data_IF_392421144317
#
_entry.id   IF_392421144317
#
_cell.length_a   1.000
_cell.length_b   1.000
_cell.length_c   1.000
_cell.angle_alpha   90.00
_cell.angle_beta   90.00
_cell.angle_gamma   90.00
#
_symmetry.space_group_name_H-M   'P 1'
#
loop_
_entity.id
_entity.type
_entity.pdbx_description
1 polymer ?
#
# COMPACT_ATOMS: atom_id res chain seq x y z
N UNK A 1 -18.07 -2.14 -66.18
CA UNK A 1 -17.69 -1.58 -64.80
C UNK A 1 -17.96 -2.40 -63.81
N UNK A 2 -16.36 -3.25 -64.13
CA UNK A 2 -16.05 -4.62 -63.46
C UNK A 2 -15.16 -3.94 -62.18
N UNK A 3 -15.49 -4.01 -61.18
CA UNK A 3 -14.70 -3.65 -59.60
C UNK A 3 -13.92 -4.98 -59.23
N UNK A 4 -13.35 -5.41 -59.43
CA UNK A 4 -12.91 -6.71 -59.21
C UNK A 4 -12.19 -6.58 -57.48
N UNK A 5 -13.43 -6.92 -56.73
CA UNK A 5 -12.67 -7.30 -55.31
C UNK A 5 -11.58 -7.48 -55.00
N UNK A 6 -10.86 -7.19 -54.92
CA UNK A 6 -9.25 -8.26 -54.60
C UNK A 6 -9.33 -8.71 -53.20
N UNK A 7 -9.52 -9.91 -53.26
CA UNK A 7 -9.87 -10.63 -51.87
C UNK A 7 -8.41 -11.10 -51.32
N UNK A 8 -8.13 -10.32 -50.03
CA UNK A 8 -7.20 -10.39 -49.21
C UNK A 8 -6.75 -11.84 -48.67
N UNK A 9 -5.69 -12.50 -49.57
CA UNK A 9 -5.61 -14.13 -49.07
C UNK A 9 -4.73 -13.76 -48.09
N UNK A 10 -5.09 -14.08 -46.56
CA UNK A 10 -3.90 -14.06 -45.43
C UNK A 10 -3.58 -15.38 -45.09
N UNK A 11 -2.12 -15.09 -45.66
CA UNK A 11 -0.77 -16.09 -45.49
C UNK A 11 -0.54 -16.29 -44.08
N UNK A 12 -0.34 -17.49 -44.02
CA UNK A 12 0.35 -17.77 -42.65
C UNK A 12 1.37 -16.88 -42.11
N UNK A 13 2.16 -16.58 -42.18
CA UNK A 13 3.29 -15.79 -42.25
C UNK A 13 3.02 -14.26 -41.97
N UNK A 14 1.88 -13.85 -42.26
CA UNK A 14 1.09 -12.66 -42.06
C UNK A 14 0.32 -12.44 -41.08
N UNK A 15 -0.43 -13.77 -40.63
CA UNK A 15 -1.18 -14.13 -39.49
C UNK A 15 0.41 -13.76 -37.92
N UNK A 16 1.49 -15.32 -38.13
CA UNK A 16 2.29 -14.84 -37.24
C UNK A 16 2.64 -13.84 -36.99
N UNK A 17 2.97 -12.93 -38.11
CA UNK A 17 3.30 -11.16 -37.59
C UNK A 17 2.09 -10.29 -37.15
N UNK A 18 1.39 -11.20 -37.14
CA UNK A 18 -0.32 -9.96 -36.59
C UNK A 18 0.05 -10.74 -34.86
N UNK A 19 0.09 -12.25 -34.44
CA UNK A 19 0.02 -12.62 -33.22
C UNK A 19 1.39 -11.97 -32.66
N UNK A 20 2.42 -11.88 -33.15
CA UNK A 20 4.03 -11.36 -32.77
C UNK A 20 3.29 -10.17 -31.89
N UNK A 21 2.91 -9.47 -32.72
CA UNK A 21 3.14 -8.04 -32.99
C UNK A 21 1.67 -7.61 -31.62
N UNK A 22 0.70 -8.67 -31.41
CA UNK A 22 -0.55 -8.62 -31.16
C UNK A 22 0.01 -8.96 -29.04
N UNK A 23 1.23 -9.77 -29.30
CA UNK A 23 1.73 -10.77 -27.99
C UNK A 23 2.67 -9.33 -27.63
N UNK A 24 3.82 -8.53 -28.23
CA UNK A 24 4.79 -7.44 -27.52
C UNK A 24 3.70 -6.14 -27.46
N UNK A 25 2.46 -5.75 -28.08
CA UNK A 25 1.53 -4.83 -27.48
C UNK A 25 1.13 -5.13 -26.25
N UNK A 26 0.50 -6.27 -26.25
CA UNK A 26 0.25 -6.66 -24.81
C UNK A 26 0.87 -6.73 -23.51
N UNK A 27 2.36 -7.44 -23.74
CA UNK A 27 3.69 -7.52 -22.78
C UNK A 27 3.52 -5.73 -21.99
N UNK A 28 3.75 -4.78 -23.45
CA UNK A 28 3.80 -3.74 -22.94
C UNK A 28 2.66 -2.84 -22.37
N UNK A 29 1.48 -3.36 -22.36
CA UNK A 29 0.50 -2.74 -21.83
C UNK A 29 0.35 -3.51 -20.41
N UNK A 30 1.17 -4.80 -20.22
CA UNK A 30 1.09 -5.56 -18.96
C UNK A 30 2.39 -4.63 -18.24
N UNK A 31 3.11 -4.57 -19.06
CA UNK A 31 4.49 -3.57 -18.26
C UNK A 31 3.72 -1.99 -18.06
N UNK A 32 3.12 -1.46 -18.70
CA UNK A 32 2.87 0.04 -18.30
C UNK A 32 1.92 -0.16 -17.26
N UNK A 33 1.06 -0.98 -17.37
CA UNK A 33 -0.23 -0.83 -16.16
C UNK A 33 0.45 -1.16 -14.88
N UNK A 34 1.40 -2.56 -14.64
CA UNK A 34 2.97 -2.53 -13.43
C UNK A 34 3.25 -1.19 -13.31
N UNK A 35 3.37 -0.60 -13.81
CA UNK A 35 4.35 0.79 -13.71
C UNK A 35 3.49 2.07 -13.24
N UNK A 36 1.97 1.75 -13.96
CA UNK A 36 1.25 3.53 -13.27
C UNK A 36 0.78 2.65 -11.98
N UNK A 37 0.29 1.55 -11.83
CA UNK A 37 -0.39 0.70 -11.01
C UNK A 37 0.98 0.70 -9.31
N UNK A 38 2.14 1.45 -9.55
CA UNK A 38 3.15 1.31 -8.34
C UNK A 38 2.15 2.66 -7.44
N UNK A 39 1.93 2.10 -6.22
CA UNK A 39 1.30 2.92 -4.93
C UNK A 39 2.43 3.78 -4.74
N UNK A 40 1.78 4.84 -3.82
CA UNK A 40 2.75 5.73 -3.28
C UNK A 40 3.84 5.34 -2.39
N UNK A 41 4.71 6.10 -2.97
CA UNK A 41 6.31 5.76 -2.08
C UNK A 41 5.99 6.21 -0.94
N UNK A 42 6.18 5.32 0.19
CA UNK A 42 6.01 5.77 1.56
C UNK A 42 6.92 6.33 2.45
N UNK A 43 8.11 6.11 1.72
CA UNK A 43 9.72 7.35 2.16
C UNK A 43 9.48 8.65 2.19
N UNK A 44 8.60 9.13 1.46
CA UNK A 44 8.17 10.83 1.22
C UNK A 44 6.98 10.80 1.83
N UNK A 45 7.16 12.30 2.63
CA UNK A 45 5.87 12.68 3.04
C UNK A 45 4.15 12.67 2.41
N UNK A 46 4.75 13.06 0.94
CA UNK A 46 3.76 13.31 -0.03
C UNK A 46 3.10 11.88 -0.09
N UNK A 47 3.74 10.68 -0.34
CA UNK A 47 3.04 9.24 -0.17
C UNK A 47 2.56 8.71 0.32
N UNK A 48 2.59 9.21 1.65
CA UNK A 48 2.20 9.07 3.37
C UNK A 48 0.96 9.56 3.46
N UNK A 49 1.05 10.78 3.05
CA UNK A 49 -0.14 11.63 2.83
C UNK A 49 -1.33 10.99 1.98
N UNK A 50 -0.75 11.06 0.88
CA UNK A 50 -1.65 10.18 -0.17
C UNK A 50 -2.49 8.92 0.55
N UNK A 51 -1.32 8.33 1.06
CA UNK A 51 -1.57 6.57 1.37
C UNK A 51 -3.07 6.76 2.36
N UNK A 52 -2.81 7.86 3.05
CA UNK A 52 -3.68 7.61 4.54
C UNK A 52 -4.97 8.16 3.83
N UNK A 53 -4.94 9.24 3.26
CA UNK A 53 -6.14 10.04 2.68
C UNK A 53 -6.68 9.14 1.85
N UNK A 54 -6.23 7.99 0.73
CA UNK A 54 -7.43 6.75 0.16
C UNK A 54 -7.93 5.74 1.37
N UNK A 55 -6.99 5.76 2.37
CA UNK A 55 -7.72 5.35 3.61
C UNK A 55 -9.13 5.80 3.74
N UNK A 56 -9.58 6.84 3.72
CA UNK A 56 -9.89 8.17 4.20
C UNK A 56 -9.49 8.73 5.63
N UNK A 57 -8.29 8.72 5.65
CA UNK A 57 -7.66 9.31 7.12
C UNK A 57 -7.05 10.90 7.01
N UNK A 58 -6.78 11.45 7.94
CA UNK A 58 -7.08 13.05 7.67
C UNK A 58 -5.94 13.10 8.93
N UNK A 59 -4.81 13.93 8.31
CA UNK A 59 -3.67 13.69 9.45
C UNK A 59 -2.62 15.55 9.20
N UNK A 60 -2.19 15.47 10.66
CA UNK A 60 -1.40 17.06 10.62
C UNK A 60 -0.41 16.37 10.03
N UNK A 61 0.19 17.02 8.66
CA UNK A 61 1.29 16.76 8.55
C UNK A 61 2.69 17.38 9.32
N UNK A 62 1.76 18.47 9.75
CA UNK A 62 2.87 19.43 10.77
C UNK A 62 3.77 18.73 11.47
N UNK A 63 2.99 17.89 11.99
CA UNK A 63 2.86 17.01 13.63
C UNK A 63 4.09 15.69 13.26
N UNK A 64 4.41 15.39 12.10
CA UNK A 64 5.26 14.06 11.96
C UNK A 64 6.71 14.12 13.20
N UNK A 65 6.00 13.01 13.62
CA UNK A 65 7.47 12.43 14.19
C UNK A 65 8.07 11.04 13.35
N UNK A 66 9.56 10.93 13.34
CA UNK A 66 9.76 9.73 12.69
C UNK A 66 10.83 9.40 13.54
N UNK A 67 11.37 7.99 13.45
CA UNK A 67 12.48 7.11 13.96
C UNK A 67 12.65 5.93 13.18
N UNK A 68 14.03 5.25 13.29
CA UNK A 68 13.89 3.85 12.51
C UNK A 68 13.86 3.32 14.25
N UNK A 69 13.52 2.18 13.58
CA UNK A 69 13.41 0.85 14.61
C UNK A 69 13.26 -0.59 14.01
N UNK A 70 14.25 -1.08 15.10
CA UNK A 70 14.19 -2.50 15.03
C UNK A 70 13.13 -3.68 15.38
N UNK A 71 12.88 -4.13 14.32
CA UNK A 71 12.29 -4.83 14.57
C UNK A 71 12.69 -6.35 15.30
N UNK A 72 12.31 -6.31 16.40
CA UNK A 72 12.54 -8.10 17.36
C UNK A 72 12.82 -9.32 17.18
N UNK A 73 13.67 -9.99 16.95
CA UNK A 73 13.89 -11.09 16.36
C UNK A 73 12.89 -12.59 16.65
N UNK A 74 11.87 -12.28 17.96
CA UNK A 74 10.87 -12.56 17.77
C UNK A 74 9.82 -11.80 18.26
N UNK A 75 8.60 -12.35 18.15
CA UNK A 75 7.30 -11.20 18.47
C UNK A 75 6.83 -12.40 19.67
N UNK A 76 7.24 -11.90 20.84
CA UNK A 76 6.65 -12.35 22.41
C UNK A 76 5.71 -11.51 23.10
N UNK A 77 4.36 -12.13 23.58
CA UNK A 77 3.74 -11.10 24.26
C UNK A 77 2.68 -10.09 23.71
N UNK A 78 3.70 -8.94 23.99
CA UNK A 78 2.32 -7.80 23.42
C UNK A 78 2.48 -7.83 22.07
N UNK A 79 3.75 -7.78 21.41
CA UNK A 79 4.38 -8.06 19.98
C UNK A 79 3.41 -9.03 19.21
N UNK A 80 3.14 -9.77 19.79
CA UNK A 80 2.52 -11.21 19.08
C UNK A 80 1.05 -11.23 19.26
N UNK A 81 0.80 -10.55 20.14
CA UNK A 81 -1.05 -9.56 19.62
C UNK A 81 -1.28 -8.60 19.05
N UNK A 82 -0.05 -7.58 18.67
CA UNK A 82 -0.05 -6.96 18.23
C UNK A 82 -0.07 -7.35 16.47
N UNK A 83 0.78 -8.21 16.58
CA UNK A 83 1.13 -8.78 14.81
C UNK A 83 -0.34 -9.36 14.26
N UNK A 84 -1.18 -10.09 15.43
CA UNK A 84 -2.70 -10.43 15.27
C UNK A 84 -3.29 -9.27 14.27
N UNK A 85 -3.26 -8.02 15.41
CA UNK A 85 -4.52 -7.23 14.62
C UNK A 85 -3.28 -6.54 13.04
N UNK A 86 -2.58 -6.96 12.69
CA UNK A 86 -1.79 -6.31 11.49
C UNK A 86 -2.20 -7.72 10.52
N UNK A 87 -2.30 -8.85 10.38
CA UNK A 87 -2.52 -9.90 9.84
C UNK A 87 -3.68 -9.46 9.76
N UNK A 88 -5.04 -9.22 10.26
CA UNK A 88 -5.99 -8.77 10.06
C UNK A 88 -6.25 -7.59 8.83
N UNK A 89 -5.29 -7.28 8.47
CA UNK A 89 -4.87 -6.14 7.58
C UNK A 89 -4.03 -6.34 6.60
N UNK A 90 -3.94 -7.64 6.83
CA UNK A 90 -3.18 -7.79 5.60
C UNK A 90 -1.62 -7.79 5.62
N UNK A 91 -1.04 -7.54 6.90
CA UNK A 91 -0.01 -7.29 7.22
C UNK A 91 0.58 -7.52 7.79
N UNK A 92 2.20 -8.41 7.95
CA UNK A 92 2.83 -9.30 8.78
C UNK A 92 4.06 -8.91 9.16
N UNK A 93 4.28 -8.62 10.52
CA UNK A 93 6.02 -8.43 11.02
C UNK A 93 6.33 -9.45 11.85
N UNK A 94 5.83 -10.84 10.93
CA UNK A 94 6.86 -11.60 11.37
C UNK A 94 7.45 -11.93 9.89
N UNK A 95 7.53 -11.38 8.93
CA UNK A 95 8.15 -11.31 7.85
C UNK A 95 9.83 -10.71 7.85
N UNK A 96 9.52 -9.65 8.93
CA UNK A 96 10.22 -8.61 8.94
C UNK A 96 11.22 -8.44 10.00
N UNK A 97 11.36 -9.69 10.87
CA UNK A 97 12.15 -9.83 12.11
C UNK A 97 13.40 -10.18 12.14
N UNK A 98 13.48 -8.74 12.91
CA UNK A 98 15.82 -8.66 13.01
C UNK A 98 16.00 -7.18 11.86
N UNK A 99 14.88 -7.43 11.06
CA UNK A 99 14.91 -5.92 10.02
C UNK A 99 15.11 -4.47 10.71
N UNK A 100 15.40 -3.50 10.13
CA UNK A 100 14.90 -2.05 10.49
C UNK A 100 13.79 -1.65 9.41
N UNK A 101 12.95 -0.50 10.29
CA UNK A 101 11.75 0.19 9.64
C UNK A 101 12.17 1.25 10.31
N UNK A 102 11.04 2.22 9.27
CA UNK A 102 10.65 3.62 9.84
C UNK A 102 9.03 3.81 10.25
N UNK A 103 9.66 4.37 11.91
CA UNK A 103 7.94 4.70 12.16
C UNK A 103 7.45 6.29 11.67
N UNK A 104 6.52 6.30 11.18
CA UNK A 104 5.95 7.58 11.16
C UNK A 104 4.99 8.05 12.51
N UNK A 105 4.53 9.02 13.00
CA UNK A 105 3.15 9.15 13.74
C UNK A 105 3.01 10.32 13.32
N UNK A 106 1.59 10.57 13.24
CA UNK A 106 1.07 11.88 13.26
C UNK A 106 -0.42 11.79 13.90
N UNK A 107 -0.82 13.28 14.47
CA UNK A 107 -2.29 13.38 14.69
C UNK A 107 -2.87 13.30 13.80
N UNK A 108 -4.23 12.61 13.92
CA UNK A 108 -5.38 12.34 13.34
C UNK A 108 -6.68 13.25 13.52
N UNK A 109 -7.06 13.66 12.64
CA UNK A 109 -7.81 15.17 12.91
C UNK A 109 -9.40 14.80 13.04
N UNK A 110 -9.28 13.75 11.49
CA UNK A 110 -10.65 13.25 11.42
C UNK A 110 -11.32 12.11 12.05
N UNK A 111 -10.95 11.73 13.34
CA UNK A 111 -11.34 10.59 13.90
C UNK A 111 -12.36 10.83 14.63
N UNK A 112 -13.76 9.56 14.32
CA UNK A 112 -15.22 9.80 15.28
C UNK A 112 -14.80 10.10 16.85
N UNK A 113 -15.44 10.92 17.60
CA UNK A 113 -15.71 10.48 19.08
C UNK A 113 -14.39 10.87 19.43
N UNK A 114 -13.66 11.89 19.23
CA UNK A 114 -12.18 12.45 19.42
C UNK A 114 -12.06 13.52 20.63
N UNK A 115 -12.44 12.77 21.60
CA UNK A 115 -12.14 13.63 23.44
C UNK A 115 -10.96 13.52 23.54
N UNK A 116 -9.74 13.39 22.75
CA UNK A 116 -8.33 13.26 23.38
C UNK A 116 -7.46 13.13 22.09
N UNK A 117 -6.05 13.20 22.65
CA UNK A 117 -5.54 13.54 21.06
C UNK A 117 -5.30 11.97 20.97
N UNK A 118 -5.68 11.74 19.46
CA UNK A 118 -5.58 10.42 18.45
C UNK A 118 -4.03 10.36 17.41
N UNK A 119 -3.76 9.61 17.30
CA UNK A 119 -2.68 9.42 16.47
C UNK A 119 -2.61 8.30 15.60
N UNK A 120 -2.42 8.53 14.28
CA UNK A 120 -2.03 7.58 13.35
C UNK A 120 -0.37 6.82 13.06
N UNK A 121 -0.03 5.55 13.87
CA UNK A 121 1.47 5.09 13.22
C UNK A 121 1.17 4.57 11.96
N UNK A 122 2.37 4.46 11.71
CA UNK A 122 3.17 3.54 10.08
C UNK A 122 4.37 3.47 10.65
N UNK A 123 4.49 1.93 10.03
CA UNK A 123 5.80 1.35 9.98
C UNK A 123 5.81 1.26 8.28
N UNK A 124 7.24 1.97 8.02
CA UNK A 124 7.53 1.78 6.69
C UNK A 124 8.80 0.94 5.93
N UNK A 125 9.08 0.30 5.46
CA UNK A 125 10.24 -0.30 5.21
C UNK A 125 10.19 -0.48 3.19
N UNK A 126 11.37 -0.02 2.66
CA UNK A 126 11.51 -0.20 1.43
C UNK A 126 10.58 0.70 0.39
N UNK A 127 9.73 1.67 1.46
CA UNK A 127 8.86 2.60 0.42
C UNK A 127 7.83 1.87 0.94
N UNK A 128 7.50 0.61 1.58
CA UNK A 128 5.91 0.28 1.83
C UNK A 128 5.65 -0.15 2.84
N UNK A 129 4.49 0.12 3.05
CA UNK A 129 3.81 -0.25 4.75
C UNK A 129 3.94 -1.65 4.67
N UNK A 130 4.42 -2.06 6.17
CA UNK A 130 4.86 -3.06 7.06
C UNK A 130 3.84 -3.33 8.41
N UNK A 131 3.47 -2.42 8.63
CA UNK A 131 2.04 -2.05 9.85
C UNK A 131 1.43 -0.78 10.01
N UNK A 132 0.36 -0.64 10.90
CA UNK A 132 -0.32 0.52 11.33
C UNK A 132 -0.90 0.37 12.13
N UNK A 133 -1.72 1.38 12.72
CA UNK A 133 -2.33 1.33 13.92
C UNK A 133 -2.84 2.98 14.00
N UNK A 134 -3.93 2.75 14.48
CA UNK A 134 -4.57 4.63 15.64
C UNK A 134 -4.75 3.90 16.64
N UNK A 135 -4.10 5.24 17.72
CA UNK A 135 -4.39 4.80 19.23
C UNK A 135 -4.44 6.38 19.65
N UNK A 136 -4.70 6.51 20.69
CA UNK A 136 -4.85 7.32 21.85
C UNK A 136 -3.56 7.49 22.92
N UNK A 137 -3.14 8.65 23.55
CA UNK A 137 -2.21 8.24 24.32
C UNK A 137 -3.15 8.33 25.60
N UNK A 138 -4.34 8.37 26.16
CA UNK A 138 -4.77 8.13 27.37
C UNK A 138 -5.03 6.66 28.03
N UNK A 139 -4.55 6.43 29.04
CA UNK A 139 -4.63 5.19 29.67
C UNK A 139 -5.78 4.63 29.83
N UNK A 140 -7.29 5.16 29.43
CA UNK A 140 -8.11 4.15 28.96
C UNK A 140 -8.26 4.81 27.49
N UNK A 141 -7.41 3.98 26.53
CA UNK A 141 -7.53 4.78 25.68
C UNK A 141 -8.10 3.30 24.73
N UNK A 142 -7.35 3.07 23.11
CA UNK A 142 -7.51 2.23 22.74
C UNK A 142 -6.85 2.12 21.27
N UNK A 143 -6.58 1.19 21.16
CA UNK A 143 -5.77 0.73 19.63
C UNK A 143 -6.31 -0.18 19.01
N UNK A 144 -5.94 0.32 17.40
CA UNK A 144 -7.02 -0.55 16.26
C UNK A 144 -6.11 -0.40 14.89
N UNK A 145 -6.47 -1.30 13.68
CA UNK A 145 -5.72 -1.01 12.62
C UNK A 145 -6.31 0.33 11.74
N UNK A 146 -5.27 0.84 10.88
CA UNK A 146 -5.73 1.81 9.86
C UNK A 146 -6.71 1.58 9.11
N UNK A 147 -6.79 0.28 8.60
CA UNK A 147 -7.97 -0.20 7.97
C UNK A 147 -8.99 -0.46 8.63
N UNK A 148 -10.09 0.02 7.90
CA UNK A 148 -11.63 -0.10 8.49
C UNK A 148 -12.02 -1.53 8.08
N UNK A 149 -12.55 -2.25 9.21
CA UNK A 149 -13.39 -3.76 8.98
C UNK A 149 -14.62 -3.45 7.19
N UNK A 150 -14.21 -4.14 6.94
CA UNK A 150 -15.17 -4.22 5.52
C UNK A 150 -13.87 -4.02 4.14
N UNK A 151 -12.44 -3.50 4.60
CA UNK A 151 -11.88 -2.84 3.22
C UNK A 151 -11.00 -4.21 2.91
N UNK A 152 -11.72 -5.23 2.89
CA UNK A 152 -11.15 -6.99 2.46
C UNK A 152 -11.67 -7.11 0.97
#
# INVERSE_FOLDING_TARGET
>A
MEMTEKSRVFTKKKALTIVFACALALLALILICRFMNRGPDLSTKEGREMFLSELGWQVDMTSETCRSVLIPDALDGVLERYNEMQLEQGYDLSRHLGERCEQYTYILENYPEATGGVFITIYVQNGKIIAGDIHTSSINGFMHGIRRAGDG
#
